data_IF_609230166415
#
_entry.id   IF_609230166415
#
_cell.length_a   1.000
_cell.length_b   1.000
_cell.length_c   1.000
_cell.angle_alpha   90.00
_cell.angle_beta   90.00
_cell.angle_gamma   90.00
#
_symmetry.space_group_name_H-M   'P 1'
#
loop_
_entity.id
_entity.type
_entity.pdbx_description
1 polymer ?
#
# COMPACT_ATOMS: atom_id res chain seq x y z
N UNK A 1 -38.90 -0.58 -83.05
CA UNK A 1 -37.25 -0.81 -82.03
C UNK A 1 -36.95 0.29 -80.78
N UNK A 2 -36.93 0.06 -80.18
CA UNK A 2 -36.75 0.33 -78.45
C UNK A 2 -35.41 -0.40 -78.00
N UNK A 3 -33.94 0.45 -78.36
CA UNK A 3 -32.88 0.04 -77.69
C UNK A 3 -33.10 0.48 -76.03
N UNK A 4 -33.12 -0.52 -75.23
CA UNK A 4 -32.78 0.06 -74.05
C UNK A 4 -31.01 -0.49 -73.83
N UNK A 5 -30.43 0.68 -73.08
CA UNK A 5 -29.60 0.93 -73.09
C UNK A 5 -29.11 0.24 -71.77
N UNK A 6 -27.95 -1.17 -71.75
CA UNK A 6 -27.91 -1.32 -70.57
C UNK A 6 -26.74 -0.19 -69.52
N UNK A 7 -27.29 0.25 -68.17
CA UNK A 7 -26.58 0.75 -67.57
C UNK A 7 -25.15 0.19 -67.24
N UNK A 8 -23.73 0.24 -67.37
CA UNK A 8 -22.57 -0.55 -66.79
C UNK A 8 -22.98 -0.52 -65.38
N UNK A 9 -22.72 -1.59 -64.98
CA UNK A 9 -22.85 -2.48 -63.20
C UNK A 9 -22.24 -1.49 -62.30
N UNK A 10 -22.87 -0.92 -61.93
CA UNK A 10 -21.70 0.01 -60.43
C UNK A 10 -20.83 -0.60 -60.46
N UNK A 11 -20.09 -0.69 -60.32
CA UNK A 11 -18.48 -1.27 -59.89
C UNK A 11 -18.31 -0.59 -57.84
N UNK A 12 -18.77 -1.50 -57.24
CA UNK A 12 -18.61 -1.51 -55.68
C UNK A 12 -17.30 -1.52 -55.67
N UNK A 13 -16.78 -0.88 -55.45
CA UNK A 13 -15.27 -0.86 -54.97
C UNK A 13 -14.86 -1.27 -53.89
N UNK A 14 -14.16 -2.66 -53.56
CA UNK A 14 -14.36 -3.49 -52.36
C UNK A 14 -13.17 -2.48 -51.98
N UNK A 15 -13.06 -2.42 -49.72
CA UNK A 15 -13.10 -2.10 -48.96
C UNK A 15 -11.41 -1.19 -49.40
N UNK A 16 -11.81 0.12 -49.28
CA UNK A 16 -10.04 0.70 -49.48
C UNK A 16 -9.72 0.86 -47.81
N UNK A 17 -8.44 0.47 -47.93
CA UNK A 17 -7.59 0.29 -46.69
C UNK A 17 -7.51 1.96 -46.30
N UNK A 18 -7.89 2.51 -45.12
CA UNK A 18 -7.40 3.63 -44.29
C UNK A 18 -5.75 3.83 -43.86
N UNK A 19 -5.16 4.66 -45.21
CA UNK A 19 -3.74 4.47 -45.05
C UNK A 19 -3.54 5.20 -43.29
N UNK A 20 -2.10 5.11 -42.98
CA UNK A 20 -2.29 5.07 -41.72
C UNK A 20 -2.49 5.08 -40.35
N UNK A 21 -3.60 4.10 -40.35
CA UNK A 21 -4.74 3.56 -38.96
C UNK A 21 -3.81 3.05 -38.48
N UNK A 22 -3.82 3.52 -36.89
CA UNK A 22 -3.13 3.21 -35.82
C UNK A 22 -4.02 1.91 -34.77
N UNK A 23 -2.93 1.07 -34.33
CA UNK A 23 -3.42 0.20 -33.56
C UNK A 23 -3.56 0.42 -32.26
N UNK A 24 -5.21 0.33 -31.75
CA UNK A 24 -5.86 0.29 -30.52
C UNK A 24 -4.73 0.04 -29.27
N UNK A 25 -4.20 -1.60 -29.16
CA UNK A 25 -3.37 -2.48 -28.60
C UNK A 25 -2.30 -1.70 -28.07
N UNK A 26 -1.64 -1.18 -29.08
CA UNK A 26 0.07 -0.54 -29.32
C UNK A 26 -0.09 0.74 -28.30
N UNK A 27 -0.98 1.35 -28.39
CA UNK A 27 -1.21 2.40 -27.46
C UNK A 27 -1.81 2.71 -26.08
N UNK A 28 -2.87 1.74 -25.85
CA UNK A 28 -2.86 0.64 -24.64
C UNK A 28 -1.86 0.56 -23.95
N UNK A 29 -0.83 -0.38 -24.55
CA UNK A 29 0.45 -1.33 -23.90
C UNK A 29 1.42 0.23 -23.81
N UNK A 30 1.34 1.15 -24.61
CA UNK A 30 2.60 2.35 -24.16
C UNK A 30 2.22 2.95 -23.47
N UNK A 31 0.92 3.42 -22.83
CA UNK A 31 0.71 4.16 -21.90
C UNK A 31 0.27 3.58 -20.62
N UNK A 32 0.50 2.50 -20.52
CA UNK A 32 0.13 1.40 -19.41
C UNK A 32 1.95 1.37 -19.08
N UNK A 33 2.98 1.45 -19.30
CA UNK A 33 4.04 1.50 -19.30
C UNK A 33 4.28 3.04 -19.00
N UNK A 34 4.42 3.71 -19.72
CA UNK A 34 4.89 5.53 -19.41
C UNK A 34 3.03 6.16 -19.96
N UNK A 35 2.57 6.57 -18.78
CA UNK A 35 1.05 7.14 -18.89
C UNK A 35 1.70 8.64 -20.01
N UNK A 36 0.59 8.77 -20.97
CA UNK A 36 0.90 9.77 -22.10
C UNK A 36 1.47 9.40 -23.21
N UNK A 37 2.30 8.35 -23.40
CA UNK A 37 3.02 7.00 -24.63
C UNK A 37 2.14 7.06 -25.89
N UNK A 38 0.75 6.81 -25.51
CA UNK A 38 -0.48 6.07 -26.05
C UNK A 38 -1.12 7.25 -26.50
N UNK A 39 -1.21 8.05 -25.94
CA UNK A 39 -1.91 9.07 -26.40
C UNK A 39 -0.73 10.41 -27.27
N UNK A 40 0.57 10.37 -27.15
CA UNK A 40 1.20 10.99 -28.19
C UNK A 40 1.15 9.91 -29.86
N UNK A 41 1.32 8.70 -29.28
CA UNK A 41 1.38 7.60 -30.51
C UNK A 41 -0.12 7.84 -31.37
N UNK A 42 -1.54 8.64 -30.36
CA UNK A 42 -2.50 8.05 -31.44
C UNK A 42 -2.85 10.29 -31.51
N UNK A 43 -1.51 10.88 -31.63
CA UNK A 43 -0.85 12.30 -31.65
C UNK A 43 -1.98 13.27 -30.91
N UNK A 44 -2.22 12.88 -29.92
CA UNK A 44 -3.36 13.76 -28.86
C UNK A 44 -2.26 14.14 -27.43
N UNK A 45 -1.38 14.87 -27.79
CA UNK A 45 -0.24 15.58 -27.33
C UNK A 45 -0.80 16.04 -26.31
N UNK A 46 -1.63 17.36 -26.49
CA UNK A 46 -2.28 17.11 -25.17
C UNK A 46 -2.62 16.76 -23.69
N UNK A 47 -3.33 15.61 -24.03
CA UNK A 47 -3.66 14.72 -23.52
C UNK A 47 -2.01 13.54 -23.16
N UNK A 48 -1.20 13.42 -24.02
CA UNK A 48 -0.02 13.15 -23.44
C UNK A 48 0.46 13.57 -22.79
N UNK A 49 0.87 15.02 -22.65
CA UNK A 49 1.43 16.32 -21.45
C UNK A 49 0.91 16.01 -20.34
N UNK A 50 -0.81 15.73 -20.13
CA UNK A 50 -1.43 15.59 -19.06
C UNK A 50 -1.56 14.55 -18.34
N UNK A 51 -1.20 13.89 -18.47
CA UNK A 51 -1.06 12.36 -18.11
C UNK A 51 0.45 12.09 -17.90
N UNK A 52 1.38 12.53 -19.03
CA UNK A 52 3.25 12.70 -18.21
C UNK A 52 3.70 13.51 -16.89
N UNK A 53 2.46 14.82 -17.08
CA UNK A 53 2.42 15.61 -16.03
C UNK A 53 1.93 15.22 -14.65
N UNK A 54 0.76 14.40 -14.29
CA UNK A 54 0.29 13.73 -13.25
C UNK A 54 1.55 12.78 -12.77
N UNK A 55 1.98 12.28 -13.95
CA UNK A 55 3.17 10.94 -13.46
C UNK A 55 4.15 11.47 -12.30
N UNK A 56 4.87 12.77 -13.27
CA UNK A 56 5.76 13.43 -12.74
C UNK A 56 5.26 13.63 -11.49
N UNK A 57 3.89 14.56 -10.98
CA UNK A 57 3.86 15.03 -9.72
C UNK A 57 3.45 13.94 -8.86
N UNK A 58 3.14 12.97 -9.32
CA UNK A 58 2.71 11.89 -8.31
C UNK A 58 3.84 11.15 -7.81
N UNK A 59 4.61 10.86 -8.86
CA UNK A 59 6.21 10.29 -8.28
C UNK A 59 6.78 10.98 -7.27
N UNK A 60 6.87 12.63 -7.28
CA UNK A 60 7.31 13.78 -6.93
C UNK A 60 6.91 13.27 -5.15
N UNK A 61 5.36 13.08 -5.13
CA UNK A 61 4.60 12.86 -3.81
C UNK A 61 4.81 11.90 -3.45
N UNK A 62 5.32 10.58 -3.98
CA UNK A 62 5.46 9.58 -3.64
C UNK A 62 7.12 9.54 -2.70
N UNK A 63 7.91 9.98 -3.58
CA UNK A 63 9.29 10.31 -3.39
C UNK A 63 9.79 10.99 -1.99
N UNK A 64 8.75 12.32 -1.78
CA UNK A 64 8.83 13.56 -0.87
C UNK A 64 8.83 12.99 0.31
N UNK A 65 7.44 12.31 0.95
CA UNK A 65 6.41 11.66 1.64
C UNK A 65 7.52 10.72 2.30
N UNK A 66 8.00 9.50 1.10
CA UNK A 66 8.58 8.76 1.95
C UNK A 66 10.06 9.08 2.35
N UNK A 67 10.48 9.96 1.79
CA UNK A 67 11.58 10.41 2.45
C UNK A 67 11.56 11.05 4.01
N UNK A 68 10.45 11.76 3.58
CA UNK A 68 9.82 12.34 5.54
C UNK A 68 9.52 11.11 6.63
N UNK A 69 8.83 10.01 6.11
CA UNK A 69 8.13 9.43 6.68
C UNK A 69 9.24 8.72 7.50
N UNK A 70 10.52 7.74 6.69
CA UNK A 70 11.80 7.20 6.79
C UNK A 70 13.01 8.47 7.64
N UNK A 71 12.39 9.51 7.54
CA UNK A 71 13.52 10.47 8.33
C UNK A 71 12.83 10.43 9.93
N UNK A 72 11.62 10.97 9.97
CA UNK A 72 10.59 10.39 11.15
C UNK A 72 10.99 8.91 11.90
N UNK A 73 10.64 7.65 11.01
CA UNK A 73 11.37 6.66 11.42
C UNK A 73 12.68 6.89 11.98
N UNK A 74 13.99 7.04 11.26
CA UNK A 74 15.18 7.51 11.97
C UNK A 74 14.78 8.23 13.20
N UNK A 75 14.08 9.10 13.33
CA UNK A 75 13.75 10.08 14.79
C UNK A 75 13.40 9.22 16.03
N UNK A 76 11.91 8.44 15.35
CA UNK A 76 11.06 7.70 16.95
C UNK A 76 12.10 6.32 17.38
N UNK A 77 13.00 5.66 16.17
CA UNK A 77 13.73 4.91 16.71
C UNK A 77 15.11 5.25 17.67
N UNK A 78 15.38 6.56 17.10
CA UNK A 78 16.38 6.97 18.00
C UNK A 78 15.94 7.24 19.63
N UNK A 79 14.59 8.27 19.39
CA UNK A 79 14.34 8.05 20.51
C UNK A 79 13.80 7.49 21.83
N UNK A 80 13.54 6.33 21.11
CA UNK A 80 13.10 4.95 21.88
C UNK A 80 14.35 4.52 22.50
N UNK A 81 15.34 4.47 21.43
CA UNK A 81 17.03 3.69 22.15
C UNK A 81 17.30 5.00 22.79
N UNK A 82 17.11 5.91 23.06
CA UNK A 82 17.40 6.89 23.80
C UNK A 82 16.44 6.76 26.04
N UNK A 83 15.69 6.53 25.84
CA UNK A 83 14.60 6.75 26.63
C UNK A 83 13.64 5.28 26.96
N UNK A 84 13.76 4.30 26.12
CA UNK A 84 13.29 2.88 26.54
C UNK A 84 14.59 1.71 27.06
N UNK A 85 14.69 0.93 27.58
CA UNK A 85 15.40 0.24 28.12
C UNK A 85 14.77 -1.44 29.02
N UNK A 86 15.06 -2.52 27.83
CA UNK A 86 14.96 -3.52 28.53
C UNK A 86 15.64 -3.87 29.68
N UNK A 87 16.72 -3.58 30.60
CA UNK A 87 17.69 -3.77 31.38
C UNK A 87 18.15 -5.30 31.00
N UNK A 88 18.96 -5.67 32.16
CA UNK A 88 19.63 -6.82 32.23
C UNK A 88 20.04 -6.93 33.40
N UNK A 89 20.36 -8.50 34.14
CA UNK A 89 20.56 -9.16 35.37
C UNK A 89 21.69 -8.37 35.75
N UNK A 90 21.47 -8.07 37.31
CA UNK A 90 21.89 -7.09 38.17
C UNK A 90 22.21 -5.62 37.72
N UNK A 91 21.35 -4.89 37.05
CA UNK A 91 20.58 -3.30 36.74
C UNK A 91 20.16 -3.23 37.90
N UNK A 92 20.71 -2.97 39.18
CA UNK A 92 20.02 -2.22 40.23
C UNK A 92 18.49 -1.31 40.31
N UNK A 93 17.61 -1.95 41.36
CA UNK A 93 16.52 -0.92 41.59
C UNK A 93 15.36 -1.79 40.73
N UNK A 94 14.33 -1.66 42.07
CA UNK A 94 12.51 -2.42 41.44
C UNK A 94 12.76 -1.16 40.59
N UNK A 95 12.34 -1.63 39.16
CA UNK A 95 11.61 -0.66 37.97
C UNK A 95 12.45 0.19 37.53
N UNK A 96 13.57 -0.14 37.48
CA UNK A 96 14.92 0.89 36.99
C UNK A 96 14.59 0.46 35.44
N UNK A 97 13.99 -0.79 35.12
CA UNK A 97 13.90 -1.29 33.64
C UNK A 97 12.81 -1.94 33.48
N UNK A 98 12.60 -2.26 32.16
CA UNK A 98 11.68 -3.25 32.10
C UNK A 98 11.83 -4.83 32.47
N UNK A 99 13.36 -5.05 32.52
CA UNK A 99 13.61 -6.74 33.23
C UNK A 99 13.37 -6.69 34.37
N UNK A 100 13.82 -5.86 35.26
CA UNK A 100 13.95 -5.55 36.93
C UNK A 100 12.47 -5.52 37.17
N UNK A 101 11.24 -5.15 36.32
CA UNK A 101 9.67 -4.72 36.95
C UNK A 101 8.84 -6.65 36.17
N UNK A 102 9.66 -7.07 34.54
CA UNK A 102 8.97 -8.35 34.47
C UNK A 102 9.63 -9.50 35.12
N UNK A 103 10.85 -9.40 36.14
CA UNK A 103 11.57 -9.79 37.13
C UNK A 103 10.73 -10.25 38.40
N UNK A 104 10.22 -8.92 39.12
CA UNK A 104 9.95 -8.64 40.56
C UNK A 104 8.08 -8.98 40.06
N UNK A 105 7.49 -9.13 39.21
CA UNK A 105 6.52 -9.80 39.01
C UNK A 105 6.32 -11.24 38.89
N UNK A 106 7.26 -11.70 38.41
CA UNK A 106 7.34 -13.39 38.43
C UNK A 106 7.75 -13.73 40.09
N UNK A 107 8.85 -12.78 41.05
CA UNK A 107 8.97 -13.04 42.34
C UNK A 107 8.51 -12.92 43.10
N UNK A 108 7.08 -11.58 43.03
CA UNK A 108 6.29 -11.52 43.99
C UNK A 108 4.91 -11.74 43.71
N UNK A 109 4.32 -11.80 42.40
CA UNK A 109 2.90 -12.03 42.58
C UNK A 109 2.65 -13.88 41.66
N UNK A 110 3.69 -14.24 41.19
CA UNK A 110 3.51 -15.63 40.50
C UNK A 110 1.77 -15.72 39.71
N UNK A 111 1.64 -17.03 38.66
CA UNK A 111 0.86 -17.08 37.97
C UNK A 111 -0.40 -17.22 38.73
N UNK A 112 -0.94 -17.40 39.92
CA UNK A 112 -2.09 -17.52 40.22
C UNK A 112 -2.07 -17.09 41.61
N UNK A 113 -2.57 -15.48 41.79
CA UNK A 113 -2.55 -14.80 43.34
C UNK A 113 -4.33 -14.64 43.04
N UNK A 114 -5.45 -14.67 41.97
CA UNK A 114 -6.64 -14.85 42.00
C UNK A 114 -7.52 -15.91 42.45
N UNK A 115 -7.01 -17.49 42.51
CA UNK A 115 -7.61 -18.49 43.18
C UNK A 115 -7.94 -19.36 44.41
N UNK A 116 -6.75 -18.40 45.11
CA UNK A 116 -6.66 -19.02 46.81
C UNK A 116 -6.25 -20.28 47.36
N UNK A 117 -5.25 -20.59 46.00
CA UNK A 117 -4.21 -21.40 46.13
C UNK A 117 -2.77 -20.73 45.87
N UNK A 118 -1.61 -20.81 46.87
CA UNK A 118 -0.15 -20.18 46.98
C UNK A 118 0.27 -19.96 45.67
N UNK A 119 0.51 -18.64 45.26
CA UNK A 119 1.26 -18.21 43.92
C UNK A 119 2.53 -18.82 43.86
N UNK A 120 2.70 -20.22 42.58
CA UNK A 120 3.60 -20.13 42.39
C UNK A 120 4.53 -18.87 41.97
N UNK A 121 5.40 -18.70 42.72
CA UNK A 121 6.63 -17.64 42.60
C UNK A 121 7.70 -18.03 42.26
N UNK A 122 8.28 -17.23 41.12
CA UNK A 122 9.77 -17.36 40.77
C UNK A 122 10.87 -17.34 41.70
N UNK A 123 11.22 -18.51 42.51
CA UNK A 123 12.16 -18.12 43.63
C UNK A 123 14.16 -18.37 43.06
N UNK A 124 14.26 -17.97 42.02
CA UNK A 124 15.69 -17.98 41.40
C UNK A 124 16.51 -16.68 41.38
N UNK A 125 17.72 -16.61 41.16
CA UNK A 125 18.07 -15.31 41.21
C UNK A 125 17.22 -14.35 39.27
N UNK A 126 17.76 -13.40 39.19
CA UNK A 126 17.70 -12.32 38.08
C UNK A 126 18.42 -12.79 36.65
N UNK A 127 19.74 -13.42 36.94
CA UNK A 127 20.77 -14.45 36.26
C UNK A 127 19.44 -15.35 35.67
N UNK A 128 19.41 -16.18 36.51
CA UNK A 128 18.34 -17.27 36.57
C UNK A 128 16.98 -17.07 35.62
N UNK A 129 16.73 -16.09 35.96
CA UNK A 129 15.27 -15.26 34.96
C UNK A 129 15.46 -15.03 33.62
N UNK A 130 16.93 -14.14 33.34
CA UNK A 130 17.28 -14.24 31.67
C UNK A 130 17.57 -15.43 31.27
N UNK A 131 17.71 -16.58 31.75
CA UNK A 131 18.30 -17.89 31.29
C UNK A 131 16.67 -18.41 30.78
N UNK A 132 15.79 -17.92 31.19
CA UNK A 132 13.98 -18.89 30.97
C UNK A 132 13.77 -18.32 29.38
N UNK A 133 13.15 -19.01 28.92
CA UNK A 133 12.69 -19.11 27.55
C UNK A 133 11.01 -18.76 28.40
N UNK A 134 10.44 -17.58 27.19
CA UNK A 134 9.36 -17.29 27.38
C UNK A 134 8.16 -17.97 27.85
N UNK A 135 8.15 -19.56 27.13
CA UNK A 135 7.04 -20.04 27.79
C UNK A 135 7.39 -20.83 29.22
N UNK A 136 8.52 -20.65 29.12
CA UNK A 136 9.20 -20.80 31.02
C UNK A 136 8.45 -19.69 31.68
N UNK A 137 8.56 -18.08 31.69
CA UNK A 137 8.64 -17.13 32.10
C UNK A 137 7.07 -17.01 32.22
N UNK A 138 6.19 -17.56 31.32
CA UNK A 138 4.60 -17.19 31.38
C UNK A 138 4.17 -18.05 32.68
N UNK A 139 4.96 -19.31 32.80
CA UNK A 139 4.72 -19.72 34.23
C UNK A 139 4.48 -19.11 35.32
N UNK A 140 5.28 -18.55 35.42
CA UNK A 140 5.50 -17.48 36.79
C UNK A 140 5.39 -16.13 36.82
N UNK A 141 4.87 -16.04 35.38
CA UNK A 141 4.45 -14.07 35.15
C UNK A 141 2.63 -14.12 35.43
N UNK A 142 2.26 -12.76 35.82
CA UNK A 142 0.86 -12.67 35.99
C UNK A 142 0.02 -13.30 34.60
N UNK A 143 -1.32 -13.59 34.53
CA UNK A 143 -2.07 -14.17 33.51
C UNK A 143 -2.39 -13.01 32.40
N UNK A 144 -3.09 -11.89 33.26
CA UNK A 144 -3.77 -11.04 32.06
C UNK A 144 -2.63 -9.80 32.05
N UNK A 145 -1.01 -9.87 32.37
CA UNK A 145 -0.86 -8.61 32.50
C UNK A 145 0.75 -9.19 30.99
N UNK A 146 0.95 -10.19 30.85
CA UNK A 146 2.57 -10.37 30.14
C UNK A 146 2.14 -11.24 29.38
N UNK A 147 1.67 -10.96 27.79
CA UNK A 147 1.15 -11.33 26.52
C UNK A 147 2.31 -11.61 25.35
N UNK A 148 3.11 -10.42 25.31
CA UNK A 148 4.08 -10.55 24.05
C UNK A 148 5.41 -11.08 24.49
N UNK A 149 6.43 -11.78 23.91
CA UNK A 149 8.03 -11.72 24.28
C UNK A 149 8.62 -10.56 23.52
N UNK A 150 9.56 -9.58 24.47
CA UNK A 150 10.29 -8.95 23.27
C UNK A 150 11.65 -9.41 23.42
N UNK A 151 12.76 -9.47 22.19
CA UNK A 151 13.85 -9.58 22.12
C UNK A 151 14.79 -8.64 22.42
N UNK A 152 15.58 -8.06 23.72
CA UNK A 152 16.44 -7.06 23.37
C UNK A 152 17.43 -7.01 22.50
N UNK A 153 18.17 -8.42 22.07
CA UNK A 153 19.02 -8.40 21.16
C UNK A 153 18.65 -8.02 20.04
N UNK A 154 17.39 -7.99 19.54
CA UNK A 154 16.92 -7.78 17.86
C UNK A 154 15.99 -6.85 17.98
N UNK A 155 16.25 -5.28 18.00
CA UNK A 155 15.67 -4.65 17.73
C UNK A 155 15.04 -3.87 16.36
N UNK A 156 14.43 -5.09 16.22
CA UNK A 156 13.42 -4.75 14.56
C UNK A 156 12.40 -4.17 14.85
N UNK A 157 11.67 -3.93 13.64
CA UNK A 157 10.27 -3.06 13.36
C UNK A 157 9.44 -3.84 14.67
N UNK A 158 9.25 -4.54 14.96
CA UNK A 158 8.56 -5.32 15.53
C UNK A 158 8.79 -5.18 17.22
N UNK A 159 10.04 -5.33 17.98
CA UNK A 159 10.21 -3.96 18.80
C UNK A 159 10.38 -2.86 18.98
N UNK A 160 10.12 -2.33 17.98
CA UNK A 160 9.45 -0.61 18.78
C UNK A 160 8.24 -0.61 18.16
N UNK A 161 7.14 -1.95 17.19
CA UNK A 161 6.00 -1.45 17.78
C UNK A 161 5.74 -2.07 19.17
N UNK A 162 6.47 -2.73 19.88
CA UNK A 162 6.04 -3.66 21.00
C UNK A 162 6.09 -2.55 22.31
N UNK A 163 6.75 -1.92 22.30
CA UNK A 163 7.01 -1.03 23.41
C UNK A 163 6.29 0.60 23.48
N UNK A 164 5.66 0.68 22.21
CA UNK A 164 4.72 1.40 21.89
C UNK A 164 3.27 1.15 22.72
N UNK A 165 2.56 0.05 21.87
CA UNK A 165 1.44 -0.78 21.49
C UNK A 165 0.98 -1.14 22.78
N UNK A 166 1.64 -1.90 23.92
CA UNK A 166 1.20 -2.73 24.34
C UNK A 166 2.04 -1.79 25.79
N UNK A 167 0.61 -2.04 26.46
CA UNK A 167 0.92 -1.27 28.33
C UNK A 167 2.00 -2.14 29.10
N UNK A 168 1.89 -3.57 28.87
CA UNK A 168 2.81 -4.35 29.48
C UNK A 168 4.92 -3.58 29.38
N UNK A 169 4.87 -3.28 28.53
CA UNK A 169 6.57 -2.32 28.77
C UNK A 169 6.71 -1.01 28.73
N UNK A 170 5.26 -0.62 29.56
CA UNK A 170 5.72 0.78 30.16
C UNK A 170 6.56 1.19 30.68
N UNK A 171 6.97 0.26 31.75
CA UNK A 171 7.98 0.41 32.82
C UNK A 171 9.56 0.11 32.26
N UNK A 172 10.32 0.27 31.00
CA UNK A 172 10.77 0.37 30.30
C UNK A 172 11.33 1.80 29.86
N UNK A 173 10.33 2.96 29.86
CA UNK A 173 10.26 4.03 30.05
C UNK A 173 11.02 4.44 30.85
N UNK A 174 12.75 5.44 30.93
CA UNK A 174 13.19 6.29 31.99
C UNK A 174 12.27 7.40 32.48
N UNK A 175 11.40 7.78 32.23
CA UNK A 175 10.42 8.64 32.64
C UNK A 175 9.11 7.76 33.56
N UNK A 176 8.96 6.49 33.85
CA UNK A 176 8.19 5.74 34.08
C UNK A 176 8.33 5.67 35.56
N UNK A 177 7.46 6.17 36.73
CA UNK A 177 7.66 6.12 38.16
C UNK A 177 6.21 5.44 38.74
N UNK A 178 5.90 4.65 39.40
CA UNK A 178 4.93 4.02 40.63
C UNK A 178 4.28 5.25 40.91
N UNK A 179 4.96 6.55 41.46
CA UNK A 179 3.97 6.90 42.09
C UNK A 179 3.15 8.26 41.00
N UNK A 180 3.72 8.64 40.08
CA UNK A 180 2.50 8.82 38.59
C UNK A 180 2.17 7.77 38.07
N UNK A 181 2.12 6.76 37.31
CA UNK A 181 1.17 5.85 37.12
C UNK A 181 1.40 4.32 37.87
N UNK A 182 0.68 4.58 39.17
CA UNK A 182 0.47 3.30 39.90
C UNK A 182 0.13 2.46 39.28
N UNK A 183 0.23 1.32 39.94
CA UNK A 183 0.07 -0.56 39.58
C UNK A 183 -1.34 -0.65 40.15
N UNK A 184 -2.08 -1.94 39.32
CA UNK A 184 -3.25 -2.13 40.15
C UNK A 184 -3.09 -3.76 40.00
N UNK A 185 -2.48 -4.05 41.51
CA UNK A 185 -1.62 -5.39 41.33
C UNK A 185 -1.66 -6.34 40.21
N UNK A 186 -0.32 -5.87 40.28
CA UNK A 186 0.44 -6.36 38.64
C UNK A 186 0.16 -5.97 37.55
N UNK A 187 -0.93 -5.10 37.39
CA UNK A 187 -1.43 -4.90 36.11
C UNK A 187 -0.84 -3.39 35.40
N UNK A 188 -0.62 -3.69 33.95
CA UNK A 188 0.26 -2.26 34.08
C UNK A 188 -0.94 -1.23 33.77
N UNK A 189 -0.18 0.01 34.26
CA UNK A 189 -1.11 1.07 34.20
C UNK A 189 -1.50 1.32 32.16
N UNK A 190 -2.54 2.00 31.73
CA UNK A 190 -2.80 2.00 30.82
C UNK A 190 -2.90 3.16 30.67
N UNK A 191 -2.20 4.59 31.79
CA UNK A 191 -1.29 5.55 31.72
C UNK A 191 -0.17 5.89 30.45
N UNK A 192 -0.08 6.63 29.83
CA UNK A 192 1.33 7.17 29.21
C UNK A 192 1.63 8.13 29.88
N UNK A 193 3.33 7.38 29.91
CA UNK A 193 3.88 8.95 30.37
C UNK A 193 4.48 9.70 29.26
N UNK A 194 5.09 10.47 29.80
CA UNK A 194 5.56 11.79 28.60
C UNK A 194 6.45 11.40 27.67
N UNK A 195 6.94 10.76 28.00
CA UNK A 195 7.92 10.25 26.77
C UNK A 195 7.88 9.05 26.01
N UNK A 196 6.63 7.93 26.59
CA UNK A 196 6.15 7.28 25.66
C UNK A 196 5.32 8.26 24.51
N UNK A 197 4.47 9.04 25.21
CA UNK A 197 3.23 9.99 24.20
C UNK A 197 4.23 10.33 23.15
N UNK A 198 5.42 11.39 23.38
CA UNK A 198 6.40 11.84 22.59
C UNK A 198 6.70 10.71 21.52
N UNK A 199 7.06 9.23 22.00
CA UNK A 199 7.66 8.46 20.99
C UNK A 199 6.31 8.18 20.09
N UNK A 200 5.01 8.02 20.68
CA UNK A 200 4.27 7.61 19.69
C UNK A 200 3.67 8.53 19.18
N UNK A 201 3.80 10.03 19.55
CA UNK A 201 3.71 10.72 18.65
C UNK A 201 4.68 10.80 17.46
N UNK A 202 5.70 10.62 17.59
CA UNK A 202 6.75 10.81 16.45
C UNK A 202 6.69 9.26 15.21
N UNK A 203 6.21 8.19 16.29
CA UNK A 203 5.83 7.10 14.81
C UNK A 203 4.56 7.53 14.45
N UNK A 204 3.40 7.97 15.26
CA UNK A 204 2.30 8.61 14.20
C UNK A 204 2.77 9.68 12.54
N UNK A 205 3.41 10.47 13.34
CA UNK A 205 3.78 11.49 12.22
C UNK A 205 4.53 10.80 10.94
N UNK A 206 5.67 9.61 11.39
CA UNK A 206 6.11 9.07 10.39
C UNK A 206 5.19 8.02 9.38
N UNK A 207 4.28 7.55 10.32
CA UNK A 207 3.17 6.88 9.79
C UNK A 207 1.83 7.20 8.47
N UNK A 208 1.98 8.44 9.11
CA UNK A 208 1.05 9.51 8.42
C UNK A 208 1.87 9.97 7.28
N UNK A 209 3.43 10.28 6.77
CA UNK A 209 3.40 10.38 6.12
C UNK A 209 3.82 9.23 4.93
N UNK A 210 4.20 8.16 5.77
CA UNK A 210 4.60 7.06 4.84
C UNK A 210 3.19 6.48 4.02
N UNK A 211 2.02 6.49 5.13
CA UNK A 211 0.64 6.51 4.26
C UNK A 211 0.19 7.40 3.26
N UNK A 212 0.93 9.07 3.63
CA UNK A 212 0.63 9.66 2.08
C UNK A 212 1.50 9.38 0.90
N UNK A 213 2.46 8.67 1.57
CA UNK A 213 3.09 8.22 -0.17
C UNK A 213 2.81 7.10 -0.56
N UNK A 214 2.08 6.21 0.32
CA UNK A 214 1.17 5.20 -0.21
C UNK A 214 -0.39 5.12 -1.53
N UNK A 215 -1.15 6.72 -1.07
CA UNK A 215 -1.48 7.07 -1.36
C UNK A 215 -1.45 7.84 -2.89
N UNK A 216 -0.13 8.36 -2.51
CA UNK A 216 0.07 8.84 -4.15
C UNK A 216 0.85 7.41 -4.88
N UNK A 217 1.44 6.71 -4.57
CA UNK A 217 1.59 5.62 -5.54
C UNK A 217 -0.10 5.21 -5.96
N UNK A 218 -1.18 4.69 -5.06
CA UNK A 218 -2.42 4.56 -5.99
C UNK A 218 -2.73 5.96 -6.89
N UNK A 219 -2.75 6.76 -6.77
CA UNK A 219 -2.36 8.02 -7.66
C UNK A 219 -1.55 7.60 -9.00
N UNK A 220 -0.50 7.04 -9.05
CA UNK A 220 0.07 6.38 -10.10
C UNK A 220 -0.17 5.16 -10.79
N UNK A 221 -0.86 4.54 -9.49
CA UNK A 221 -1.55 3.32 -10.21
C UNK A 221 -2.74 3.43 -11.20
N UNK A 222 -3.47 5.08 -10.73
CA UNK A 222 -4.83 5.16 -11.63
C UNK A 222 -4.41 6.20 -12.76
N UNK A 223 -3.27 6.83 -12.54
CA UNK A 223 -2.75 7.39 -13.88
C UNK A 223 -2.53 6.33 -15.23
N UNK A 224 -1.94 5.25 -15.02
CA UNK A 224 -0.87 4.42 -15.29
C UNK A 224 -2.54 4.02 -16.26
N UNK A 225 -3.94 3.00 -15.48
CA UNK A 225 -4.95 2.25 -15.79
C UNK A 225 -5.36 3.86 -16.55
N UNK A 226 -6.02 4.82 -16.00
CA UNK A 226 -6.72 6.21 -17.04
C UNK A 226 -6.21 6.66 -18.80
N UNK A 227 -4.95 6.31 -18.47
CA UNK A 227 -4.24 6.70 -19.33
C UNK A 227 -3.67 5.66 -20.67
N UNK A 228 -3.92 4.53 -20.32
CA UNK A 228 -3.75 3.22 -20.88
C UNK A 228 -5.31 3.20 -21.82
N UNK A 229 -6.18 3.02 -20.73
CA UNK A 229 -7.64 3.02 -21.63
C UNK A 229 -7.95 4.25 -22.81
N UNK A 230 -7.36 5.70 -22.33
CA UNK A 230 -7.64 6.75 -22.83
C UNK A 230 -7.01 6.86 -24.29
N UNK A 231 -5.66 6.22 -23.94
CA UNK A 231 -4.90 5.80 -25.36
C UNK A 231 -5.72 4.91 -26.30
N UNK A 232 -6.05 3.69 -25.91
CA UNK A 232 -6.44 2.74 -26.78
C UNK A 232 -7.85 3.85 -27.50
N UNK A 233 -8.40 4.82 -26.59
CA UNK A 233 -9.53 5.42 -26.96
C UNK A 233 -9.62 6.55 -28.23
N UNK A 234 -8.33 6.96 -28.14
CA UNK A 234 -7.45 8.26 -29.01
C UNK A 234 -7.11 7.98 -30.00
N UNK A 235 -6.91 6.60 -29.95
CA UNK A 235 -6.61 5.92 -31.16
C UNK A 235 -7.84 5.64 -31.99
N UNK A 236 -8.96 5.19 -31.80
CA UNK A 236 -10.46 4.86 -32.17
C UNK A 236 -10.54 6.38 -32.91
N UNK A 237 -10.79 6.84 -32.07
CA UNK A 237 -10.99 8.65 -32.88
C UNK A 237 -10.17 9.46 -33.35
N UNK A 238 -9.23 9.07 -33.24
CA UNK A 238 -8.04 9.68 -34.61
C UNK A 238 -7.96 8.58 -35.83
N UNK A 239 -8.25 7.22 -35.56
CA UNK A 239 -8.56 6.60 -37.05
C UNK A 239 -9.90 6.85 -37.54
N UNK A 240 -10.62 7.47 -36.93
CA UNK A 240 -12.60 7.74 -37.35
C UNK A 240 -12.28 9.11 -38.39
N UNK A 241 -11.00 9.68 -37.29
CA UNK A 241 -10.96 11.18 -38.55
C UNK A 241 -10.25 10.86 -39.43
N UNK A 242 -9.40 10.31 -39.84
CA UNK A 242 -8.47 9.93 -41.00
C UNK A 242 -9.39 9.17 -41.61
N UNK A 243 -10.09 8.63 -41.71
CA UNK A 243 -11.10 7.56 -42.24
C UNK A 243 -12.02 8.45 -42.79
N UNK A 244 -12.69 9.44 -42.15
CA UNK A 244 -13.17 10.61 -42.67
C UNK A 244 -12.86 11.59 -44.03
N UNK A 245 -11.45 12.44 -43.65
CA UNK A 245 -10.57 12.98 -44.19
C UNK A 245 -10.42 12.19 -45.26
N UNK A 246 -10.16 10.86 -45.55
CA UNK A 246 -9.48 10.04 -46.45
C UNK A 246 -11.01 9.93 -47.51
N UNK A 247 -11.99 10.73 -47.02
CA UNK A 247 -13.20 10.11 -47.94
C UNK A 247 -14.06 8.41 -48.02
N UNK A 248 -13.29 7.65 -46.83
CA UNK A 248 -13.96 6.52 -46.65
C UNK A 248 -14.86 6.60 -45.57
N UNK A 249 -16.14 7.05 -46.08
CA UNK A 249 -17.56 6.84 -45.46
C UNK A 249 -17.74 5.57 -44.74
N UNK A 250 -18.32 5.51 -43.92
CA UNK A 250 -18.97 3.79 -44.23
C UNK A 250 -20.08 3.23 -44.55
N UNK A 251 -19.98 3.00 -45.76
CA UNK A 251 -20.97 2.32 -46.07
C UNK A 251 -20.35 0.97 -45.41
N UNK A 252 -21.50 0.43 -44.64
CA UNK A 252 -21.31 -0.85 -44.31
C UNK A 252 -21.36 -1.89 -45.57
N UNK A 253 -20.61 -2.59 -46.28
CA UNK A 253 -21.15 -3.00 -47.25
C UNK A 253 -20.58 -4.19 -46.57
N UNK A 254 -21.67 -5.14 -45.80
CA UNK A 254 -21.49 -6.54 -45.83
C UNK A 254 -20.75 -7.14 -47.74
N UNK A 255 -19.40 -7.31 -47.63
CA UNK A 255 -18.97 -8.16 -49.00
C UNK A 255 -19.93 -9.05 -48.83
N UNK A 256 -20.82 -9.40 -49.90
CA UNK A 256 -21.73 -10.98 -50.78
C UNK A 256 -20.61 -12.38 -50.13
N UNK A 257 -21.16 -12.77 -48.75
CA UNK A 257 -20.27 -13.92 -48.86
C UNK A 257 -21.21 -14.80 -49.88
N UNK A 258 -20.61 -16.05 -49.82
CA UNK A 258 -20.75 -17.06 -50.99
C UNK A 258 -21.45 -18.44 -49.57
N UNK A 259 -22.88 -18.60 -49.79
CA UNK A 259 -23.29 -19.18 -49.08
C UNK A 259 -24.34 -20.28 -50.30
N UNK A 260 -23.26 -21.68 -50.06
CA UNK A 260 -23.93 -22.67 -51.01
C UNK A 260 -24.02 -22.40 -52.37
N UNK A 261 -23.31 -21.88 -52.91
CA UNK A 261 -22.64 -21.93 -54.51
C UNK A 261 -23.51 -20.22 -54.69
N UNK A 262 -24.39 -19.43 -54.13
CA UNK A 262 -25.02 -18.21 -54.34
C UNK A 262 -24.83 -16.96 -53.86
N UNK A 263 -24.25 -15.98 -54.53
CA UNK A 263 -24.56 -14.91 -53.97
C UNK A 263 -25.73 -14.06 -53.16
N UNK A 264 -25.35 -14.05 -51.97
CA UNK A 264 -25.95 -13.42 -51.20
C UNK A 264 -25.53 -12.02 -50.94
N UNK A 265 -26.51 -11.16 -51.53
CA UNK A 265 -26.44 -9.71 -51.05
C UNK A 265 -26.57 -9.46 -49.64
N UNK A 266 -25.77 -8.88 -49.09
CA UNK A 266 -26.55 -8.52 -47.70
C UNK A 266 -26.60 -6.91 -47.90
N UNK A 267 -27.81 -6.84 -47.75
CA UNK A 267 -28.04 -5.12 -48.21
C UNK A 267 -26.98 -4.06 -47.32
N UNK A 268 -26.53 -2.95 -48.32
CA UNK A 268 -25.99 -1.76 -47.58
C UNK A 268 -26.91 -1.15 -46.39
N UNK A 269 -26.45 -1.28 -45.21
CA UNK A 269 -27.01 -0.17 -44.20
C UNK A 269 -26.44 1.55 -44.34
N UNK A 270 -26.93 2.13 -44.77
CA UNK A 270 -26.16 3.40 -45.05
C UNK A 270 -27.18 4.55 -43.58
N UNK A 271 -26.37 5.02 -42.96
CA UNK A 271 -26.97 5.64 -41.64
C UNK A 271 -26.25 7.44 -41.42
N UNK A 272 -27.11 8.21 -42.00
CA UNK A 272 -27.22 9.43 -42.39
C UNK A 272 -27.35 9.98 -41.12
N UNK A 273 -26.41 10.85 -40.36
CA UNK A 273 -26.69 11.93 -39.25
C UNK A 273 -27.13 12.86 -39.89
#
# INVERSE_FOLDING_TARGET
MSQTQAEPPSEAMPGQKIEGKLVPGKALLLSAIVPGAGQFYAENYIMSGVFLAMEIAAWTGVAMYHGEGMSKEDDYLAYADAHWDYGSPGSGGEYDDYFNYEYWCASTYGYDKDNGTEADNFDGGDVDWAELTWDEKLYYLPKDGFTHEIDPGDKDQQYYEMIGKYGQFATGWDDYTEANYPFDEWRTSSNITPNRDAYLTLRKESNDALDMSKNFTMVVMGNHLLSALHAGFSVTWHNRKLAKEQGVEGAFNLAPKMYNNEMVTMGTVTVNF
#
